data_IF_195279301797
#
_entry.id   IF_195279301797
#
_cell.length_a   1.000
_cell.length_b   1.000
_cell.length_c   1.000
_cell.angle_alpha   90.00
_cell.angle_beta   90.00
_cell.angle_gamma   90.00
#
_symmetry.space_group_name_H-M   'P 1'
#
loop_
_entity.id
_entity.type
_entity.pdbx_description
1 polymer ?
#
# COMPACT_ATOMS: atom_id res chain seq x y z
N UNK A 1 0.63 -11.60 15.23
CA UNK A 1 -0.25 -10.46 14.29
C UNK A 1 0.29 -9.05 14.43
N UNK A 2 0.53 -7.90 13.70
CA UNK A 2 1.14 -7.23 13.96
C UNK A 2 -0.07 -5.99 14.31
N UNK A 3 0.24 -5.43 15.42
CA UNK A 3 -0.95 -4.41 16.48
C UNK A 3 -0.77 -3.24 15.45
N UNK A 4 -0.62 -3.20 14.36
CA UNK A 4 -0.34 -1.82 13.57
C UNK A 4 -0.98 -2.63 11.95
N UNK A 5 -1.76 -3.60 12.03
CA UNK A 5 -2.50 -4.49 10.69
C UNK A 5 -3.78 -3.88 10.80
N UNK A 6 -4.07 -3.07 9.56
CA UNK A 6 -5.69 -2.73 9.24
C UNK A 6 -6.08 -3.75 9.22
N UNK A 7 -7.64 -3.44 9.92
CA UNK A 7 -8.81 -4.56 10.39
C UNK A 7 -10.05 -4.56 9.20
N UNK A 8 -10.23 -3.17 8.51
CA UNK A 8 -11.47 -3.05 7.52
C UNK A 8 -10.52 -3.06 6.12
N UNK A 9 -11.36 -3.32 4.93
CA UNK A 9 -10.87 -2.92 3.57
C UNK A 9 -11.27 -1.61 3.28
N UNK A 10 -10.70 -1.40 2.48
CA UNK A 10 -9.23 -1.76 1.40
C UNK A 10 -8.06 -1.58 1.86
N UNK A 11 -7.81 -1.11 3.16
CA UNK A 11 -6.34 -1.04 3.39
C UNK A 11 -5.70 -2.11 4.44
N UNK A 12 -6.86 -2.99 4.50
CA UNK A 12 -6.35 -4.44 4.82
C UNK A 12 -5.86 -5.07 3.75
N UNK A 13 -6.30 -5.27 2.73
CA UNK A 13 -5.69 -6.03 1.85
C UNK A 13 -4.41 -4.93 1.10
N UNK A 14 -4.58 -3.86 1.15
CA UNK A 14 -3.52 -3.07 0.48
C UNK A 14 -2.10 -3.60 1.75
N UNK A 15 -2.53 -3.23 2.62
CA UNK A 15 -1.24 -3.80 3.72
C UNK A 15 -0.42 -4.76 3.57
N UNK A 16 -1.41 -6.17 3.08
CA UNK A 16 -0.94 -7.66 2.95
C UNK A 16 -0.41 -7.63 1.99
N UNK A 17 -0.58 -6.81 0.67
CA UNK A 17 0.11 -7.10 -0.49
C UNK A 17 1.07 -6.24 -0.42
N UNK A 18 1.45 -5.27 0.28
CA UNK A 18 2.68 -4.68 1.13
C UNK A 18 3.86 -5.57 1.57
N UNK A 19 3.39 -6.31 2.55
CA UNK A 19 3.92 -7.38 3.41
C UNK A 19 4.00 -8.32 2.70
N UNK A 20 3.78 -8.97 1.41
CA UNK A 20 3.99 -10.07 0.84
C UNK A 20 5.04 -9.64 -0.10
N UNK A 21 5.19 -7.90 -0.57
CA UNK A 21 5.78 -7.66 -1.56
C UNK A 21 7.66 -7.33 -0.66
N UNK A 22 7.42 -6.97 0.74
CA UNK A 22 8.50 -6.86 1.32
C UNK A 22 9.01 -7.90 1.37
N UNK A 23 8.40 -8.87 2.14
CA UNK A 23 9.25 -10.75 2.03
C UNK A 23 10.12 -10.66 0.69
N UNK A 24 10.17 -10.04 0.07
CA UNK A 24 11.51 -10.27 -1.54
C UNK A 24 12.43 -9.42 -1.51
N UNK A 25 12.43 -8.30 -0.19
CA UNK A 25 13.25 -7.72 -0.17
C UNK A 25 14.77 -8.17 -0.29
N UNK A 26 15.17 -9.13 0.42
CA UNK A 26 16.50 -10.01 0.22
C UNK A 26 17.71 -10.11 -0.46
N UNK A 27 16.81 -10.13 -1.98
CA UNK A 27 17.34 -10.15 -3.35
C UNK A 27 17.79 -9.25 -4.32
N UNK A 28 17.16 -8.07 -3.66
CA UNK A 28 16.72 -6.75 -4.95
C UNK A 28 17.49 -5.34 -4.59
N UNK A 29 17.99 -4.84 -5.63
CA UNK A 29 18.53 -3.25 -5.01
C UNK A 29 17.22 -2.52 -4.40
N UNK A 30 17.64 -1.37 -3.36
CA UNK A 30 17.07 -0.20 -2.90
C UNK A 30 15.87 -0.06 -4.35
N UNK A 31 16.02 0.41 -4.99
CA UNK A 31 15.05 1.26 -6.49
C UNK A 31 14.50 0.16 -6.70
N UNK A 32 14.77 -0.65 -7.11
CA UNK A 32 14.13 -1.87 -7.49
C UNK A 32 12.75 -2.44 -6.47
N UNK A 33 13.42 -2.78 -5.44
CA UNK A 33 12.29 -2.94 -4.14
C UNK A 33 11.53 -2.38 -3.73
N UNK A 34 11.42 -0.61 -4.15
CA UNK A 34 10.48 0.09 -3.97
C UNK A 34 9.77 0.58 -5.30
N UNK A 35 10.25 0.31 -6.19
CA UNK A 35 9.32 0.24 -7.72
C UNK A 35 8.63 -0.80 -7.09
N UNK A 36 9.22 -2.41 -6.93
CA UNK A 36 8.44 -3.15 -7.18
C UNK A 36 7.47 -3.19 -5.52
N UNK A 37 7.53 -2.19 -4.42
CA UNK A 37 6.48 -2.43 -3.36
C UNK A 37 5.03 -1.33 -3.98
N UNK A 38 5.62 -0.14 -5.02
CA UNK A 38 4.77 0.66 -5.14
C UNK A 38 3.73 -0.33 -6.47
N UNK A 39 4.26 -0.66 -7.09
CA UNK A 39 3.74 -1.49 -7.96
C UNK A 39 2.99 -2.57 -7.42
N UNK A 40 2.94 -3.42 -6.56
CA UNK A 40 2.28 -4.71 -5.57
C UNK A 40 0.89 -3.56 -5.20
N UNK A 41 1.40 -2.49 -4.18
CA UNK A 41 0.66 -1.63 -3.46
C UNK A 41 -0.68 -0.73 -4.58
N UNK A 42 -0.14 -0.24 -5.45
CA UNK A 42 -1.55 0.13 -6.61
C UNK A 42 -2.23 -1.29 -7.36
N UNK A 43 -1.68 -2.13 -7.72
CA UNK A 43 -1.89 -3.16 -8.32
C UNK A 43 -3.04 -3.64 -7.30
N UNK A 44 -2.97 -4.23 -6.07
CA UNK A 44 -4.04 -4.28 -5.04
C UNK A 44 -5.29 -3.64 -5.01
N UNK A 45 -4.44 -2.35 -4.76
CA UNK A 45 -5.71 -1.05 -4.88
C UNK A 45 -6.33 -0.90 -6.02
N UNK A 46 -5.97 -1.26 -7.24
CA UNK A 46 -6.76 -0.99 -8.40
C UNK A 46 -7.88 -2.30 -7.85
N UNK A 47 -7.21 -3.49 -7.55
CA UNK A 47 -8.22 -4.63 -7.25
C UNK A 47 -9.51 -4.48 -6.78
N UNK A 48 -9.02 -3.90 -5.12
CA UNK A 48 -10.36 -3.47 -4.12
C UNK A 48 -11.04 -2.40 -4.89
N UNK A 49 -10.47 -1.39 -5.20
CA UNK A 49 -11.38 -0.29 -5.62
C UNK A 49 -12.55 -0.53 -6.66
N UNK A 50 -12.22 -1.76 -7.79
CA UNK A 50 -12.77 -2.24 -8.45
C UNK A 50 -14.31 -3.22 -7.83
N UNK A 51 -13.57 -4.21 -6.84
CA UNK A 51 -13.90 -4.75 -6.32
C UNK A 51 -14.93 -4.45 -4.93
N UNK A 52 -14.77 -2.75 -4.51
CA UNK A 52 -15.41 -2.73 -3.81
C UNK A 52 -16.27 -1.12 -4.20
N UNK A 53 -16.47 -0.99 -5.27
CA UNK A 53 -17.10 0.22 -6.47
C UNK A 53 -16.51 2.08 -5.83
N UNK A 54 -15.05 1.51 -5.47
CA UNK A 54 -14.26 2.58 -5.34
C UNK A 54 -13.31 3.53 -6.42
N UNK A 55 -13.30 4.62 -6.32
CA UNK A 55 -12.31 4.82 -6.98
C UNK A 55 -11.38 4.35 -7.20
N UNK A 56 -10.62 4.52 -8.34
CA UNK A 56 -9.13 3.76 -8.60
C UNK A 56 -8.33 4.91 -8.34
N UNK A 57 -7.24 4.84 -7.45
CA UNK A 57 -6.00 5.34 -7.15
C UNK A 57 -4.88 5.75 -8.44
N UNK A 58 -4.76 6.67 -8.55
CA UNK A 58 -3.24 6.75 -9.75
C UNK A 58 -2.14 6.73 -8.92
N UNK A 59 -0.98 6.36 -9.38
CA UNK A 59 -0.20 6.11 -9.00
C UNK A 59 0.81 7.04 -8.65
N UNK A 60 0.73 8.07 -9.04
CA UNK A 60 0.69 9.08 -8.01
C UNK A 60 -0.02 9.68 -6.76
N UNK A 61 -1.31 9.12 -6.60
CA UNK A 61 -1.66 9.24 -4.87
C UNK A 61 -1.43 7.70 -4.17
N UNK A 62 -0.57 6.81 -4.96
CA UNK A 62 0.25 5.96 -3.72
C UNK A 62 1.76 6.50 -3.73
N UNK A 63 2.11 7.11 -4.30
CA UNK A 63 3.18 7.26 -4.09
C UNK A 63 3.86 8.73 -3.34
N UNK A 64 2.05 9.56 -2.89
CA UNK A 64 1.80 10.72 -2.17
C UNK A 64 1.53 10.00 -0.68
N UNK A 65 0.81 8.88 -0.88
CA UNK A 65 0.52 8.57 0.25
C UNK A 65 1.67 7.85 1.16
N UNK A 66 2.81 7.43 0.29
CA UNK A 66 4.26 6.67 0.44
C UNK A 66 4.54 7.89 1.24
N UNK A 67 5.16 8.46 0.56
CA UNK A 67 6.11 10.43 0.94
C UNK A 67 5.47 10.36 2.39
N UNK A 68 4.07 10.44 2.77
CA UNK A 68 3.23 11.08 4.20
C UNK A 68 3.43 9.66 5.16
N UNK A 69 3.89 8.47 4.89
CA UNK A 69 4.21 6.99 5.37
C UNK A 69 5.30 7.51 5.70
N UNK A 70 6.23 7.69 5.15
CA UNK A 70 7.71 7.84 5.30
C UNK A 70 8.09 7.86 6.18
N UNK A 71 9.08 7.73 7.47
CA UNK A 71 9.11 7.56 8.87
C UNK A 71 8.71 7.71 10.09
N UNK A 72 7.70 6.75 9.84
CA UNK A 72 6.53 6.49 10.54
C UNK A 72 6.79 4.81 11.56
N UNK A 73 7.03 4.73 12.06
CA UNK A 73 7.08 3.23 13.11
C UNK A 73 6.09 2.13 12.24
N UNK A 74 5.18 3.12 12.22
CA UNK A 74 4.05 2.01 11.41
C UNK A 74 3.66 2.20 9.93
N UNK A 75 5.13 2.41 9.49
CA UNK A 75 4.71 2.66 8.02
C UNK A 75 4.01 2.25 7.26
N UNK A 76 4.02 0.56 6.94
CA UNK A 76 2.97 -0.27 6.27
C UNK A 76 1.41 0.18 6.64
N UNK A 77 1.32 -0.10 7.34
CA UNK A 77 -0.14 0.65 8.01
C UNK A 77 -0.79 2.15 7.52
N UNK A 78 0.42 2.70 7.70
CA UNK A 78 0.09 4.47 7.79
C UNK A 78 -0.28 4.58 5.89
N UNK A 79 0.77 3.53 4.84
CA UNK A 79 0.87 3.53 3.67
C UNK A 79 -0.84 3.37 3.21
N UNK A 80 -1.05 2.51 3.64
CA UNK A 80 -2.44 1.30 3.38
C UNK A 80 -3.64 1.95 3.42
N UNK A 81 -3.68 2.97 4.98
CA UNK A 81 -4.46 4.12 5.09
C UNK A 81 -4.62 4.78 3.99
N UNK A 82 -3.40 5.64 4.46
CA UNK A 82 -3.39 6.51 2.91
C UNK A 82 -3.88 6.57 1.43
N UNK A 83 -3.40 5.11 1.12
CA UNK A 83 -3.91 4.54 -0.32
C UNK A 83 -5.42 4.23 -0.26
N UNK A 84 -6.19 4.04 0.99
CA UNK A 84 -7.80 3.66 0.96
C UNK A 84 -8.38 5.05 1.18
N UNK A 85 -7.47 5.69 1.85
CA UNK A 85 -8.35 7.06 1.78
C UNK A 85 -8.75 8.14 0.47
N UNK A 86 -7.51 7.70 -0.68
CA UNK A 86 -7.05 8.21 -1.85
C UNK A 86 -8.42 7.27 -2.53
N UNK A 87 -8.64 6.20 -2.12
CA UNK A 87 -10.01 5.49 -3.06
C UNK A 87 -11.45 6.01 -2.81
N UNK A 88 -11.43 6.51 -1.44
CA UNK A 88 -12.95 7.10 -0.92
C UNK A 88 -12.93 8.51 -1.19
N UNK A 89 -11.97 9.36 -1.80
CA UNK A 89 -12.22 10.54 -1.59
C UNK A 89 -12.91 10.73 -3.81
#
# INVERSE_FOLDING_TARGET
MSVFRPIREPARSVHDALLREGAKRKSRTVEEWLTAERAAVWKEAIAQAHKLQLRVPSIADVERAERLAHGHSHYAAKWAHGVADAMLA
#
